data_IF_895333074816
#
_entry.id   IF_895333074816
#
_cell.length_a   1.000
_cell.length_b   1.000
_cell.length_c   1.000
_cell.angle_alpha   90.00
_cell.angle_beta   90.00
_cell.angle_gamma   90.00
#
_symmetry.space_group_name_H-M   'P 1'
#
loop_
_entity.id
_entity.type
_entity.pdbx_description
1 polymer ?
#
# COMPACT_ATOMS: atom_id res chain seq x y z
N UNK A 1 0.68 4.08 -22.78
CA UNK A 1 1.71 3.46 -22.96
C UNK A 1 3.07 3.91 -21.70
N UNK A 2 4.47 3.60 -21.04
CA UNK A 2 5.13 4.03 -20.84
C UNK A 2 6.53 5.10 -21.77
N UNK A 3 6.21 6.46 -21.30
CA UNK A 3 7.16 7.27 -22.26
C UNK A 3 8.68 6.25 -22.31
N UNK A 4 9.05 5.77 -23.83
CA UNK A 4 10.03 5.16 -24.23
C UNK A 4 11.17 6.03 -23.48
N UNK A 5 11.70 6.65 -22.63
CA UNK A 5 12.64 7.16 -21.89
C UNK A 5 12.28 6.92 -20.55
N UNK A 6 10.97 6.43 -20.04
CA UNK A 6 10.57 6.08 -19.03
C UNK A 6 11.18 4.80 -17.85
N UNK A 7 11.87 5.56 -16.37
CA UNK A 7 11.88 4.30 -16.10
C UNK A 7 11.02 3.38 -14.66
N UNK A 8 10.94 2.42 -14.65
CA UNK A 8 9.99 2.23 -13.87
C UNK A 8 9.94 2.65 -12.68
N UNK A 9 10.70 2.77 -11.66
CA UNK A 9 10.38 3.89 -10.97
C UNK A 9 9.32 5.23 -10.99
N UNK A 10 10.02 5.95 -11.56
CA UNK A 10 8.85 7.24 -12.72
C UNK A 10 7.52 6.51 -13.16
N UNK A 11 7.61 5.51 -13.38
CA UNK A 11 6.30 5.24 -13.80
C UNK A 11 5.67 4.62 -12.96
N UNK A 12 6.06 3.83 -11.47
CA UNK A 12 5.28 3.82 -10.80
C UNK A 12 5.09 4.83 -9.71
N UNK A 13 5.54 5.75 -10.16
CA UNK A 13 5.18 7.18 -9.24
C UNK A 13 3.86 7.87 -9.98
N UNK A 14 3.78 7.42 -11.31
CA UNK A 14 3.06 7.93 -12.26
C UNK A 14 1.57 7.45 -11.81
N UNK A 15 2.07 6.05 -11.73
CA UNK A 15 0.12 4.91 -11.24
C UNK A 15 0.02 5.41 -9.66
N UNK A 16 1.27 5.72 -8.58
CA UNK A 16 0.74 5.67 -7.43
C UNK A 16 0.06 6.96 -7.36
N UNK A 17 0.66 7.73 -7.90
CA UNK A 17 0.07 9.86 -8.00
C UNK A 17 -1.81 9.55 -8.45
N UNK A 18 -1.96 8.34 -9.62
CA UNK A 18 -3.35 8.42 -10.44
C UNK A 18 -4.24 7.19 -9.29
N UNK A 19 -3.46 6.43 -8.66
CA UNK A 19 -4.24 5.83 -7.50
C UNK A 19 -4.90 7.00 -6.33
N UNK A 20 -3.38 7.40 -5.75
CA UNK A 20 -4.02 8.44 -5.05
C UNK A 20 -5.41 9.19 -5.68
N UNK A 21 -5.00 9.98 -6.66
CA UNK A 21 -6.44 11.04 -6.52
C UNK A 21 -7.42 9.82 -6.61
N UNK A 22 -7.54 8.65 -7.11
CA UNK A 22 -8.89 7.95 -7.31
C UNK A 22 -9.25 7.83 -5.49
N UNK A 23 -7.90 7.32 -4.90
CA UNK A 23 -8.65 7.40 -3.16
C UNK A 23 -9.00 8.18 -2.79
N UNK A 24 -8.80 9.31 -3.15
CA UNK A 24 -9.25 10.82 -3.10
C UNK A 24 -10.53 11.19 -3.10
N UNK A 25 -10.54 10.66 -4.68
CA UNK A 25 -12.74 10.97 -4.68
C UNK A 25 -13.27 9.77 -4.16
N UNK A 26 -12.92 8.37 -3.66
CA UNK A 26 -13.52 7.88 -3.35
C UNK A 26 -13.54 7.91 -1.71
N UNK A 27 -12.80 9.05 -0.73
CA UNK A 27 -12.60 9.30 0.41
C UNK A 27 -14.08 10.17 0.69
N UNK A 28 -13.84 11.39 -0.69
CA UNK A 28 -14.23 12.31 -0.32
C UNK A 28 -15.50 13.12 -1.13
N UNK A 29 -15.04 13.69 -2.46
CA UNK A 29 -15.90 14.36 -3.49
C UNK A 29 -14.89 14.76 -4.65
N UNK A 30 -15.82 13.63 -5.74
CA UNK A 30 -14.90 14.22 -7.07
C UNK A 30 -14.54 15.46 -7.55
N UNK A 31 -14.70 16.81 -7.32
CA UNK A 31 -14.21 18.38 -7.65
C UNK A 31 -13.69 18.65 -6.42
N UNK A 32 -13.50 18.36 -5.10
CA UNK A 32 -12.68 18.88 -4.20
C UNK A 32 -11.38 17.99 -4.62
N UNK A 33 -11.56 16.95 -5.07
CA UNK A 33 -10.45 15.69 -4.92
C UNK A 33 -9.75 15.99 -6.24
N UNK A 34 -10.08 16.61 -7.24
CA UNK A 34 -9.79 16.76 -8.76
C UNK A 34 -8.87 17.72 -8.51
N UNK A 35 -9.41 19.26 -7.65
CA UNK A 35 -8.61 20.45 -7.58
C UNK A 35 -7.40 20.30 -6.37
N UNK A 36 -7.47 19.12 -5.58
CA UNK A 36 -6.35 18.62 -4.96
C UNK A 36 -5.50 18.07 -5.82
N UNK A 37 -6.02 17.29 -6.63
CA UNK A 37 -5.00 16.08 -7.51
C UNK A 37 -3.82 17.24 -8.78
N UNK A 38 -4.60 19.01 -8.86
CA UNK A 38 -4.10 19.37 -9.80
C UNK A 38 -3.00 20.32 -8.98
N UNK A 39 -3.16 20.35 -7.80
CA UNK A 39 -1.92 21.11 -7.18
C UNK A 39 -1.42 20.04 -6.39
N UNK A 40 -1.28 18.85 -6.65
CA UNK A 40 -0.41 17.82 -6.18
C UNK A 40 -0.66 17.86 -4.87
N UNK A 41 -1.63 17.97 -4.13
CA UNK A 41 -2.13 17.93 -2.40
C UNK A 41 -2.65 16.69 -2.16
N UNK A 42 -3.11 15.79 -2.93
CA UNK A 42 -3.33 14.57 -2.94
C UNK A 42 -2.82 13.64 -2.15
N UNK A 43 -3.69 13.37 -0.76
CA UNK A 43 -2.97 12.22 0.61
C UNK A 43 -2.36 11.14 0.23
N UNK A 44 -0.96 10.70 0.70
CA UNK A 44 -0.41 9.93 0.29
C UNK A 44 -0.75 8.30 0.55
N UNK A 45 -0.60 7.54 -0.54
CA UNK A 45 -1.36 5.74 -0.46
C UNK A 45 -0.33 5.29 0.98
N UNK A 46 0.58 5.85 1.15
CA UNK A 46 1.06 4.93 2.00
C UNK A 46 1.07 5.00 3.72
N UNK A 47 0.05 6.37 4.18
CA UNK A 47 -0.27 6.91 4.86
C UNK A 47 0.72 8.25 5.59
N UNK A 48 0.52 8.45 6.98
CA UNK A 48 1.42 10.19 7.03
C UNK A 48 2.56 9.52 7.67
N UNK A 49 3.58 10.49 7.05
CA UNK A 49 4.83 10.35 7.58
C UNK A 49 5.35 10.26 8.56
N UNK A 50 5.72 8.97 9.36
CA UNK A 50 5.72 8.20 10.82
C UNK A 50 6.17 7.17 11.01
N UNK A 51 6.60 6.69 11.90
CA UNK A 51 7.20 5.11 12.20
C UNK A 51 6.49 4.11 11.94
N UNK A 52 7.23 3.09 10.55
CA UNK A 52 6.81 2.57 10.57
C UNK A 52 5.10 1.60 10.98
N UNK A 53 4.80 1.39 12.66
CA UNK A 53 3.89 1.31 13.30
C UNK A 53 3.29 2.13 13.20
N UNK A 54 3.26 3.38 13.45
CA UNK A 54 2.17 4.28 13.93
C UNK A 54 1.66 4.29 11.97
N UNK A 55 2.11 4.31 10.71
CA UNK A 55 1.52 4.42 9.69
C UNK A 55 0.60 2.99 9.51
N UNK A 56 1.43 1.70 10.07
CA UNK A 56 0.14 0.71 9.64
C UNK A 56 -1.58 1.30 10.49
N UNK A 57 -1.14 1.50 12.10
CA UNK A 57 -2.09 1.87 12.51
C UNK A 57 -3.03 2.97 12.15
N UNK A 58 -2.71 3.81 11.41
CA UNK A 58 -3.31 5.10 10.84
C UNK A 58 -3.75 4.82 9.54
N UNK A 59 -3.46 3.76 8.61
CA UNK A 59 -4.45 2.86 7.33
C UNK A 59 -5.33 2.10 8.59
N UNK A 60 -5.78 1.94 9.77
CA UNK A 60 -6.29 1.26 10.31
C UNK A 60 -7.89 0.98 9.68
N UNK A 61 -8.23 0.12 9.11
CA UNK A 61 -9.72 -0.20 9.04
C UNK A 61 -9.98 0.19 7.85
N UNK A 62 -9.77 1.29 7.01
CA UNK A 62 -10.33 1.27 5.58
C UNK A 62 -10.87 -0.21 4.94
N UNK A 63 -12.15 -0.28 5.08
CA UNK A 63 -13.71 -0.83 4.28
C UNK A 63 -12.60 -2.47 3.93
N UNK A 64 -12.27 -3.40 4.59
CA UNK A 64 -12.17 -5.12 4.49
C UNK A 64 -13.44 -5.39 4.83
N UNK A 65 -14.46 -5.57 3.99
CA UNK A 65 -15.99 -6.91 4.25
C UNK A 65 -14.68 -7.83 4.57
N UNK A 66 -14.75 -8.96 6.07
CA UNK A 66 -14.18 -9.27 6.93
C UNK A 66 -14.12 -10.77 5.89
N UNK A 67 -13.90 -10.84 4.64
CA UNK A 67 -13.51 -12.37 4.25
C UNK A 67 -12.30 -13.19 4.56
N UNK A 68 -12.41 -13.92 5.84
CA UNK A 68 -11.90 -14.89 6.50
C UNK A 68 -10.95 -15.51 5.90
N UNK A 69 -10.01 -15.06 5.30
CA UNK A 69 -8.54 -16.06 5.32
C UNK A 69 -8.31 -16.66 6.49
N UNK A 70 -8.72 -17.36 6.15
CA UNK A 70 -8.25 -18.80 7.42
C UNK A 70 -6.65 -19.17 6.32
N UNK A 71 -5.74 -18.59 6.88
CA UNK A 71 -4.87 -19.19 6.94
C UNK A 71 -4.41 -20.77 7.63
N UNK A 72 -5.17 -21.77 6.70
CA UNK A 72 -4.46 -22.68 7.68
C UNK A 72 -2.87 -22.90 7.96
N UNK A 73 -2.78 -22.72 9.41
CA UNK A 73 -1.42 -22.98 9.96
C UNK A 73 -1.00 -24.33 9.66
N UNK A 74 -0.96 -24.46 8.23
CA UNK A 74 0.51 -25.30 7.97
C UNK A 74 1.47 -25.59 8.71
N UNK A 75 1.31 -27.16 9.70
CA UNK A 75 2.04 -27.26 10.62
C UNK A 75 3.59 -26.53 10.86
N UNK A 76 4.06 -26.32 11.47
CA UNK A 76 5.17 -25.64 11.78
C UNK A 76 5.65 -27.45 11.61
N UNK A 77 6.61 -27.72 10.58
CA UNK A 77 7.25 -28.83 10.47
C UNK A 77 8.39 -29.10 11.24
N UNK A 78 8.73 -29.42 12.39
CA UNK A 78 9.81 -29.61 13.30
C UNK A 78 11.21 -29.54 12.30
N UNK A 79 12.05 -28.61 12.47
CA UNK A 79 13.20 -28.20 12.04
C UNK A 79 14.29 -28.75 13.06
N UNK A 80 14.62 -29.86 13.47
CA UNK A 80 16.19 -30.06 14.28
C UNK A 80 16.77 -30.13 13.81
N UNK A 81 17.75 -29.08 13.73
CA UNK A 81 19.16 -29.21 13.37
C UNK A 81 20.01 -29.72 13.95
N UNK A 82 20.45 -31.28 13.79
CA UNK A 82 21.04 -32.00 13.91
C UNK A 82 22.61 -31.29 13.33
N UNK A 83 23.04 -30.90 13.87
CA UNK A 83 24.61 -30.33 13.36
C UNK A 83 25.66 -31.54 13.93
N UNK A 84 26.33 -32.20 12.99
CA UNK A 84 27.05 -33.42 13.30
C UNK A 84 28.32 -32.42 13.98
N UNK A 85 29.23 -33.20 15.11
CA UNK A 85 30.78 -32.64 16.35
C UNK A 85 31.28 -33.42 15.22
N UNK A 86 32.66 -33.00 14.54
CA UNK A 86 33.27 -33.79 14.00
C UNK A 86 34.81 -32.60 14.89
#
# INVERSE_FOLDING_TARGET
HPDESENAVRFAGRIERAVAALADEAATDWWSARQRAARGESPSLSGPDSTSWRRAWALGDRHRPRAARSSPTACTGDRTPAWPRF
#
